data_IF_798452829078
#
_entry.id   IF_798452829078
#
_cell.length_a   1.000
_cell.length_b   1.000
_cell.length_c   1.000
_cell.angle_alpha   90.00
_cell.angle_beta   90.00
_cell.angle_gamma   90.00
#
_symmetry.space_group_name_H-M   'P 1'
#
loop_
_entity.id
_entity.type
_entity.pdbx_description
1 polymer ?
#
# COMPACT_ATOMS: atom_id res chain seq x y z
N UNK A 1 -1.51 -7.48 13.19
CA UNK A 1 -2.48 -6.69 12.88
C UNK A 1 -1.63 -5.26 11.73
N UNK A 2 -1.91 -5.07 10.98
CA UNK A 2 -1.46 -3.89 9.91
C UNK A 2 -2.85 -2.34 10.09
N UNK A 3 -2.19 -1.18 10.50
CA UNK A 3 -3.35 -0.23 10.53
C UNK A 3 -2.70 1.07 9.50
N UNK A 4 -3.75 0.87 8.31
CA UNK A 4 -2.95 2.36 7.67
C UNK A 4 -3.29 3.36 8.45
N UNK A 5 -2.90 4.74 8.35
CA UNK A 5 -2.68 5.91 9.12
C UNK A 5 -1.80 6.88 8.31
N UNK A 6 -2.47 7.57 7.51
CA UNK A 6 -2.20 8.93 6.86
C UNK A 6 -3.85 9.68 7.13
N UNK A 7 -4.05 10.26 8.45
CA UNK A 7 -5.07 11.00 8.41
C UNK A 7 -5.39 12.25 7.80
N UNK A 8 -3.93 12.73 7.11
CA UNK A 8 -4.77 13.91 6.57
C UNK A 8 -4.78 13.39 4.89
N UNK A 9 -4.54 12.24 4.30
CA UNK A 9 -4.72 12.01 2.74
C UNK A 9 -5.72 11.23 3.39
N UNK A 10 -6.62 10.66 4.49
CA UNK A 10 -7.88 9.47 4.33
C UNK A 10 -7.39 8.03 3.98
N UNK A 11 -5.73 7.80 4.53
CA UNK A 11 -5.30 6.43 3.17
C UNK A 11 -5.24 6.51 2.49
N UNK A 12 -4.74 7.55 1.42
CA UNK A 12 -4.45 7.72 0.09
C UNK A 12 -3.42 6.31 -0.32
N UNK A 13 -3.73 5.49 -1.24
CA UNK A 13 -2.71 4.89 -1.76
C UNK A 13 -1.57 4.94 -2.88
N UNK A 14 -0.88 6.15 -2.28
CA UNK A 14 0.10 6.47 -2.91
C UNK A 14 1.33 5.85 -2.72
N UNK A 15 2.39 5.77 -3.90
CA UNK A 15 3.65 4.88 -3.78
C UNK A 15 4.34 4.90 -2.27
N UNK A 16 4.48 5.98 -1.95
CA UNK A 16 5.39 5.26 -0.47
C UNK A 16 4.34 5.16 1.15
N UNK A 17 2.83 5.05 0.62
CA UNK A 17 2.54 4.35 1.57
C UNK A 17 1.96 2.93 1.22
N UNK A 18 2.57 2.58 -0.32
CA UNK A 18 2.40 1.15 -1.00
C UNK A 18 3.91 0.58 -0.39
N UNK A 19 4.64 1.21 -0.61
CA UNK A 19 6.54 0.40 -0.19
C UNK A 19 6.25 -0.11 1.04
N UNK A 20 5.63 0.83 2.10
CA UNK A 20 5.82 0.87 3.45
C UNK A 20 4.58 -0.44 3.82
N UNK A 21 2.77 -0.60 3.26
CA UNK A 21 2.70 -2.05 3.25
C UNK A 21 3.53 -2.89 3.05
N UNK A 22 4.28 -2.94 1.71
CA UNK A 22 4.76 -3.87 1.08
C UNK A 22 6.08 -4.42 2.25
N UNK A 23 6.60 -4.13 2.80
CA UNK A 23 7.65 -3.91 3.91
C UNK A 23 7.34 -4.29 5.21
N UNK A 24 5.93 -4.13 5.58
CA UNK A 24 5.15 -4.48 6.55
C UNK A 24 4.74 -5.95 6.21
N UNK A 25 4.53 -6.43 5.24
CA UNK A 25 3.88 -7.80 4.28
C UNK A 25 4.90 -8.87 4.48
N UNK A 26 6.38 -8.13 3.69
CA UNK A 26 7.78 -9.32 4.14
C UNK A 26 8.27 -9.31 5.44
N UNK A 27 8.48 -8.55 6.10
CA UNK A 27 8.34 -8.65 7.34
C UNK A 27 7.63 -9.27 8.41
N UNK A 28 6.15 -9.67 7.85
CA UNK A 28 5.04 -10.40 8.58
C UNK A 28 5.23 -12.09 7.91
N UNK A 29 5.74 -12.25 6.26
CA UNK A 29 6.13 -13.30 5.88
C UNK A 29 6.89 -13.86 6.52
N UNK A 30 7.93 -13.36 6.60
CA UNK A 30 9.55 -13.77 7.26
C UNK A 30 8.71 -14.42 9.00
N UNK A 31 8.08 -13.86 9.52
CA UNK A 31 7.74 -14.42 10.91
C UNK A 31 6.96 -15.35 11.15
N UNK A 32 7.70 -16.58 11.63
CA UNK A 32 6.54 -17.22 12.20
C UNK A 32 5.51 -17.75 13.08
N UNK A 33 5.85 -15.93 13.96
CA UNK A 33 4.74 -16.66 14.87
C UNK A 33 3.92 -15.82 14.33
N UNK A 34 3.54 -15.19 12.73
CA UNK A 34 2.89 -14.76 11.91
C UNK A 34 2.02 -15.30 11.46
N UNK A 35 0.60 -15.67 11.27
CA UNK A 35 -0.33 -16.58 10.82
C UNK A 35 -1.32 -16.04 9.25
N UNK A 36 -1.60 -15.05 10.31
CA UNK A 36 -2.71 -14.21 9.84
C UNK A 36 -2.30 -13.05 9.43
N UNK A 37 -2.28 -11.78 8.77
CA UNK A 37 -2.05 -10.51 8.46
C UNK A 37 -3.20 -9.89 7.86
N UNK A 38 -4.15 -9.10 9.17
CA UNK A 38 -5.02 -8.28 8.55
C UNK A 38 -5.17 -7.27 8.34
N UNK A 39 -5.35 -6.63 7.49
CA UNK A 39 -4.92 -4.82 6.88
C UNK A 39 -6.23 -4.10 7.15
N UNK A 40 -6.09 -2.84 8.32
CA UNK A 40 -7.59 -2.00 8.12
C UNK A 40 -7.04 -1.15 8.11
N UNK A 41 -7.99 0.48 8.36
CA UNK A 41 -7.50 1.78 8.27
C UNK A 41 -8.18 1.84 9.38
N UNK A 42 -8.55 3.68 9.41
CA UNK A 42 -9.31 4.16 10.57
C UNK A 42 -11.09 4.28 10.54
N UNK A 43 -11.42 4.68 11.84
CA UNK A 43 -12.74 4.78 11.57
C UNK A 43 -13.23 5.70 10.40
N UNK A 44 -12.77 6.51 10.25
CA UNK A 44 -13.24 7.40 9.06
C UNK A 44 -13.43 6.92 7.34
N UNK A 45 -12.15 6.04 7.13
CA UNK A 45 -11.78 5.04 6.12
C UNK A 45 -10.79 4.28 5.95
N UNK A 46 -11.13 2.73 5.42
CA UNK A 46 -10.11 1.87 5.08
C UNK A 46 -8.66 2.50 4.59
N UNK A 47 -9.18 2.85 3.03
CA UNK A 47 -8.22 3.55 2.26
C UNK A 47 -9.50 4.43 1.45
N UNK A 48 -9.27 5.69 0.96
CA UNK A 48 -10.06 6.53 0.61
C UNK A 48 -10.09 6.76 -0.69
N UNK A 49 -8.80 6.98 -1.23
CA UNK A 49 -8.31 6.75 -2.86
C UNK A 49 -7.37 6.41 -3.38
N UNK A 50 -7.29 5.99 -4.15
CA UNK A 50 -5.76 6.02 -5.13
C UNK A 50 -5.22 7.05 -5.16
N UNK A 51 -4.06 7.59 -5.80
CA UNK A 51 -3.51 8.53 -6.28
C UNK A 51 -4.11 8.46 -7.86
N UNK A 52 -4.87 9.34 -8.55
CA UNK A 52 -5.36 9.00 -9.51
C UNK A 52 -4.45 9.45 -10.23
N UNK A 53 -3.57 10.85 -9.98
CA UNK A 53 -2.77 11.77 -11.14
C UNK A 53 -1.82 10.93 -11.08
N UNK A 54 -1.23 9.88 -10.29
CA UNK A 54 0.02 8.74 -10.37
C UNK A 54 -0.36 7.66 -10.99
N UNK A 55 -1.50 7.25 -11.37
CA UNK A 55 -2.53 6.06 -11.64
C UNK A 55 -2.38 6.65 -13.20
N UNK A 56 -2.80 7.94 -13.30
CA UNK A 56 -3.13 8.41 -14.68
C UNK A 56 -1.30 8.30 -15.83
N UNK A 57 -0.52 8.71 -14.71
CA UNK A 57 0.84 9.03 -15.73
C UNK A 57 1.14 7.35 -15.82
N UNK A 58 1.06 6.26 -14.67
CA UNK A 58 1.14 5.38 -15.59
C UNK A 58 0.71 4.41 -16.91
N UNK A 59 0.99 4.53 -17.69
CA UNK A 59 0.80 4.03 -19.21
C UNK A 59 0.82 2.57 -19.48
N UNK A 60 0.12 1.67 -20.11
CA UNK A 60 0.03 0.37 -20.51
C UNK A 60 1.93 0.31 -20.61
N UNK A 61 2.83 0.91 -21.26
CA UNK A 61 4.21 0.93 -21.43
C UNK A 61 4.64 1.32 -20.44
N UNK A 62 4.23 1.65 -18.95
CA UNK A 62 4.94 1.78 -18.14
C UNK A 62 5.81 0.90 -17.39
N UNK A 63 6.94 0.83 -17.29
CA UNK A 63 8.05 -0.39 -17.24
C UNK A 63 7.63 -1.14 -16.05
N UNK A 64 7.91 -2.46 -16.57
CA UNK A 64 7.42 -3.74 -15.18
C UNK A 64 8.53 -3.26 -13.87
N UNK A 65 9.80 -2.60 -14.34
CA UNK A 65 10.31 -2.79 -13.45
C UNK A 65 10.13 -1.38 -12.32
N UNK A 66 9.00 -0.56 -12.74
CA UNK A 66 8.28 0.86 -12.04
C UNK A 66 8.68 0.03 -10.29
N UNK A 67 8.64 1.35 -9.61
CA UNK A 67 8.98 0.83 -8.41
C UNK A 67 6.97 0.43 -8.09
N UNK A 68 6.68 0.68 -8.47
CA UNK A 68 4.82 0.57 -8.27
C UNK A 68 4.43 -0.58 -8.80
N UNK A 69 4.78 -1.19 -9.92
CA UNK A 69 4.66 -2.54 -10.72
C UNK A 69 5.56 -3.75 -9.43
N UNK A 70 6.65 -3.48 -9.20
CA UNK A 70 7.18 -4.20 -8.16
C UNK A 70 6.93 -4.30 -7.07
N UNK A 71 6.13 -3.26 -6.10
CA UNK A 71 5.26 -3.24 -4.98
C UNK A 71 4.01 -4.27 -4.57
N UNK A 72 3.45 -4.37 -6.10
CA UNK A 72 1.94 -5.39 -6.31
C UNK A 72 2.05 -6.42 -6.38
#
# INVERSE_FOLDING_TARGET
MLRLNMPEQRNTLSTPLMVEIARALTAAETDPAVRPVVTTGNLKAFAARAEIDELAQSTSDDRIESSRYLTW
#
